data_IF_138344957197
#
_entry.id   IF_138344957197
#
_cell.length_a   1.000
_cell.length_b   1.000
_cell.length_c   1.000
_cell.angle_alpha   90.00
_cell.angle_beta   90.00
_cell.angle_gamma   90.00
#
_symmetry.space_group_name_H-M   'P 1'
#
loop_
_entity.id
_entity.type
_entity.pdbx_description
1 polymer ?
#
# COMPACT_ATOMS: atom_id res chain seq x y z
N UNK A 1 -17.06 13.72 18.21
CA UNK A 1 -16.46 13.32 16.58
C UNK A 1 -16.33 11.79 16.80
N UNK A 2 -16.40 10.99 16.29
CA UNK A 2 -15.58 9.42 16.17
C UNK A 2 -14.69 9.56 15.62
N UNK A 3 -13.49 9.66 16.69
CA UNK A 3 -11.61 9.03 15.90
C UNK A 3 -12.11 8.10 15.07
N UNK A 4 -10.96 8.72 13.87
CA UNK A 4 -10.95 7.76 12.25
C UNK A 4 -10.01 6.17 12.87
N UNK A 5 -10.61 5.63 13.30
CA UNK A 5 -10.38 4.07 13.65
C UNK A 5 -9.73 3.50 12.14
N UNK A 6 -8.88 3.90 11.65
CA UNK A 6 -7.69 2.79 10.28
C UNK A 6 -8.03 1.79 10.28
N UNK A 7 -8.12 0.55 11.37
CA UNK A 7 -7.99 -0.15 11.55
C UNK A 7 -9.32 -1.12 11.20
N UNK A 8 -10.85 -0.76 11.39
CA UNK A 8 -11.97 -0.86 11.04
C UNK A 8 -11.71 -1.00 9.48
N UNK A 9 -11.08 -0.16 8.49
CA UNK A 9 -11.09 -0.83 6.94
C UNK A 9 -10.67 -1.78 6.81
N UNK A 10 -9.34 -2.28 7.77
CA UNK A 10 -8.84 -3.47 7.62
C UNK A 10 -9.39 -4.83 7.93
N UNK A 11 -9.11 -5.68 6.81
CA UNK A 11 -10.01 -7.08 7.37
C UNK A 11 -8.58 -8.12 7.30
N UNK A 12 -8.65 -9.11 8.57
CA UNK A 12 -7.64 -9.90 9.08
C UNK A 12 -7.01 -10.74 7.68
N UNK A 13 -5.81 -10.51 7.59
CA UNK A 13 -5.21 -11.72 6.50
C UNK A 13 -5.04 -10.85 4.77
N UNK A 14 -6.05 -9.54 4.82
CA UNK A 14 -6.38 -8.60 3.67
C UNK A 14 -5.36 -7.59 3.36
N UNK A 15 -4.69 -7.39 2.99
CA UNK A 15 -3.88 -6.51 2.30
C UNK A 15 -4.36 -5.42 1.82
N UNK A 16 -4.07 -3.67 2.09
CA UNK A 16 -4.94 -2.63 1.37
C UNK A 16 -4.15 -1.82 0.86
N UNK A 17 -3.79 -1.34 -0.39
CA UNK A 17 -3.71 0.02 -0.58
C UNK A 17 -4.28 1.11 0.08
N UNK A 18 -3.27 2.00 0.33
CA UNK A 18 -3.70 3.51 0.44
C UNK A 18 -5.04 4.15 -0.40
N UNK A 19 -5.01 3.49 -1.72
CA UNK A 19 -6.12 4.12 -2.80
C UNK A 19 -7.68 3.24 -2.28
N UNK A 20 -7.14 2.08 -1.88
CA UNK A 20 -8.66 2.11 -1.55
C UNK A 20 -9.17 2.22 -0.03
N UNK A 21 -8.22 2.10 0.89
CA UNK A 21 -8.25 2.93 2.82
C UNK A 21 -9.07 4.27 1.69
N UNK A 22 -8.72 5.14 0.82
CA UNK A 22 -9.31 6.25 0.62
C UNK A 22 -10.61 5.83 -0.37
N UNK A 23 -11.09 4.70 -0.17
CA UNK A 23 -12.52 4.71 -1.28
C UNK A 23 -13.28 4.05 0.22
N UNK A 24 -12.91 3.45 1.30
CA UNK A 24 -13.44 2.91 2.21
C UNK A 24 -14.00 3.91 3.29
N UNK A 25 -12.95 5.06 4.00
CA UNK A 25 -12.71 5.89 4.91
C UNK A 25 -13.19 7.38 3.99
N UNK A 26 -14.24 7.98 4.31
CA UNK A 26 -14.15 9.54 3.69
C UNK A 26 -13.87 10.45 4.72
N UNK A 27 -12.13 10.32 4.50
CA UNK A 27 -11.05 11.18 4.77
C UNK A 27 -10.12 11.53 3.51
N UNK A 28 -8.88 12.63 3.80
CA UNK A 28 -7.99 12.92 3.24
C UNK A 28 -7.05 12.25 3.15
N UNK A 29 -6.21 12.24 2.30
CA UNK A 29 -4.73 11.30 1.94
C UNK A 29 -4.27 11.36 3.01
N UNK A 30 -3.57 12.29 3.60
CA UNK A 30 -2.51 12.63 4.22
C UNK A 30 -2.74 12.17 5.80
N UNK A 31 -4.60 12.66 6.43
CA UNK A 31 -5.16 11.98 7.81
C UNK A 31 -5.30 10.58 7.30
N UNK A 32 -5.45 9.60 6.60
CA UNK A 32 -5.02 8.19 6.46
C UNK A 32 -3.82 8.08 6.56
N UNK A 33 -2.68 8.23 5.71
CA UNK A 33 -1.11 8.49 5.93
C UNK A 33 -0.89 8.48 7.41
N UNK A 34 -1.45 9.50 7.91
CA UNK A 34 -0.50 9.81 9.93
C UNK A 34 -1.28 8.89 10.36
N UNK A 35 -2.73 8.74 10.36
CA UNK A 35 -3.24 7.12 11.18
C UNK A 35 -2.72 5.75 10.47
N UNK A 36 -2.11 5.56 9.34
CA UNK A 36 -0.95 4.27 8.90
C UNK A 36 -0.45 4.26 10.07
N UNK A 37 0.72 5.33 10.27
CA UNK A 37 1.91 5.78 10.38
C UNK A 37 1.87 5.87 11.83
N UNK A 38 0.48 6.33 12.49
CA UNK A 38 0.80 5.61 13.65
C UNK A 38 0.19 3.99 14.36
N UNK A 39 -0.29 3.55 13.45
CA UNK A 39 -0.61 2.42 13.33
C UNK A 39 0.40 1.37 13.33
N UNK A 40 1.61 1.57 12.54
CA UNK A 40 2.89 1.01 11.94
C UNK A 40 3.48 1.05 13.44
N UNK A 41 3.58 2.47 13.68
CA UNK A 41 4.30 2.67 15.25
C UNK A 41 3.72 1.94 16.88
N UNK A 42 2.47 1.91 16.73
CA UNK A 42 1.87 0.93 17.72
C UNK A 42 1.98 -0.29 17.21
N UNK A 43 2.78 -1.13 15.93
CA UNK A 43 2.48 -2.31 15.83
C UNK A 43 1.33 -3.33 15.01
N UNK A 44 0.86 -2.54 15.35
CA UNK A 44 -0.95 -3.24 14.27
C UNK A 44 -0.96 -2.88 12.95
N UNK A 45 -0.48 -2.51 12.00
CA UNK A 45 0.06 -2.27 10.75
C UNK A 45 1.48 -2.41 10.45
N UNK A 46 1.78 -3.34 9.10
CA UNK A 46 3.03 -3.42 8.56
C UNK A 46 2.84 -3.22 7.37
N UNK A 47 4.06 -2.13 6.51
CA UNK A 47 3.72 -2.67 5.22
C UNK A 47 4.28 -3.96 4.34
N UNK A 48 3.65 -4.40 3.87
CA UNK A 48 3.84 -5.37 3.20
C UNK A 48 4.18 -5.14 1.35
N UNK A 49 5.01 -6.37 1.15
CA UNK A 49 5.83 -6.23 -0.34
C UNK A 49 4.77 -6.78 -1.31
N UNK A 50 4.16 -6.25 -2.06
CA UNK A 50 2.69 -6.58 -3.05
C UNK A 50 2.86 -7.92 -3.47
N UNK A 51 4.88 -8.42 -3.93
CA UNK A 51 4.86 -9.73 -4.29
C UNK A 51 4.43 -10.66 -2.95
N UNK A 52 4.10 -10.83 -2.11
CA UNK A 52 4.08 -11.22 -0.98
C UNK A 52 2.58 -11.73 -0.74
N UNK A 53 1.69 -10.54 -1.53
CA UNK A 53 0.29 -10.76 -1.25
C UNK A 53 -0.34 -11.47 -2.65
N UNK A 54 0.26 -11.66 -3.39
CA UNK A 54 -0.12 -12.46 -4.77
C UNK A 54 -0.94 -11.23 -5.62
N UNK A 55 -1.43 -10.65 -5.53
CA UNK A 55 -2.46 -8.95 -6.05
C UNK A 55 -2.30 -9.15 -7.63
N UNK A 56 -2.78 -9.65 -8.44
CA UNK A 56 -3.25 -9.84 -9.60
C UNK A 56 -3.31 -8.13 -10.59
N UNK A 57 -3.09 -7.01 -9.45
CA UNK A 57 -2.55 -5.87 -10.07
C UNK A 57 -1.67 -5.16 -9.81
N UNK A 58 -0.97 -5.89 -8.91
CA UNK A 58 0.87 -5.24 -9.09
C UNK A 58 2.04 -6.68 -9.29
N UNK A 59 0.86 -7.89 -10.26
CA UNK A 59 1.34 -8.11 -10.97
C UNK A 59 1.69 -7.62 -12.74
N UNK A 60 1.38 -6.49 -12.71
CA UNK A 60 2.37 -5.81 -13.57
C UNK A 60 3.66 -6.82 -13.70
N UNK A 61 3.49 -7.69 -14.57
CA UNK A 61 4.79 -8.72 -15.26
C UNK A 61 5.71 -7.75 -14.35
N UNK A 62 6.70 -8.41 -13.18
CA UNK A 62 8.14 -7.97 -12.92
C UNK A 62 8.71 -7.93 -14.15
N UNK A 63 9.31 -7.04 -14.54
CA UNK A 63 9.69 -6.74 -15.76
C UNK A 63 10.80 -7.35 -15.89
N UNK A 64 11.35 -8.24 -16.54
CA UNK A 64 12.98 -9.09 -16.78
C UNK A 64 13.68 -8.47 -16.17
N UNK A 65 15.21 -8.99 -15.76
CA UNK A 65 16.02 -8.40 -15.13
C UNK A 65 16.49 -7.41 -16.84
N UNK A 66 16.55 -7.58 -17.60
CA UNK A 66 16.27 -7.30 -19.13
C UNK A 66 15.28 -5.68 -19.19
N UNK A 67 13.94 -5.92 -18.56
CA UNK A 67 13.59 -5.08 -18.87
C UNK A 67 13.35 -4.19 -17.06
N UNK A 68 13.95 -4.36 -16.16
CA UNK A 68 14.08 -3.23 -15.50
C UNK A 68 15.35 -2.41 -15.49
N UNK A 69 16.24 -2.86 -16.56
CA UNK A 69 17.68 -2.07 -16.61
C UNK A 69 17.06 -1.14 -17.31
N UNK A 70 15.83 -1.03 -18.81
CA UNK A 70 15.33 -0.51 -19.66
C UNK A 70 14.26 0.51 -18.85
N UNK A 71 13.70 0.28 -18.03
CA UNK A 71 12.98 1.13 -16.98
C UNK A 71 13.88 1.97 -15.83
N UNK A 72 14.81 1.35 -15.96
CA UNK A 72 15.62 2.73 -14.84
C UNK A 72 15.79 3.70 -15.34
N UNK A 73 15.62 4.62 -14.47
CA UNK A 73 15.01 6.05 -14.85
C UNK A 73 13.97 6.43 -15.92
N UNK A 74 12.95 5.33 -15.92
CA UNK A 74 11.68 5.83 -16.50
C UNK A 74 10.51 6.27 -15.55
N UNK A 75 9.56 7.43 -15.75
CA UNK A 75 8.47 7.32 -14.91
C UNK A 75 7.44 6.06 -14.86
N UNK A 76 7.80 4.66 -15.49
CA UNK A 76 7.00 3.69 -15.29
C UNK A 76 7.46 2.67 -13.90
N UNK A 77 8.81 3.03 -13.78
CA UNK A 77 9.55 2.31 -12.91
C UNK A 77 9.62 3.18 -11.45
N UNK A 78 8.91 4.18 -11.63
CA UNK A 78 8.65 5.08 -10.65
C UNK A 78 7.15 4.96 -9.89
N UNK A 79 6.55 5.05 -10.50
CA UNK A 79 5.24 4.49 -10.56
C UNK A 79 5.15 3.41 -9.91
N UNK A 80 5.70 2.32 -10.46
CA UNK A 80 5.93 0.55 -9.82
C UNK A 80 6.51 0.84 -8.33
N UNK A 81 7.65 1.28 -8.32
CA UNK A 81 7.85 1.62 -7.01
C UNK A 81 6.79 2.27 -5.85
N UNK A 82 6.45 3.25 -6.00
CA UNK A 82 5.30 4.15 -5.68
C UNK A 82 4.02 3.13 -5.39
N UNK A 83 3.71 2.37 -6.51
CA UNK A 83 2.75 1.54 -5.68
C UNK A 83 2.96 0.55 -4.79
N UNK A 84 4.22 -0.07 -4.82
CA UNK A 84 5.02 -0.92 -4.07
C UNK A 84 4.57 -0.69 -2.49
N UNK A 85 5.36 0.51 -2.51
CA UNK A 85 5.32 1.45 -1.12
C UNK A 85 4.39 1.80 -0.17
N UNK A 86 3.35 1.24 -0.87
CA UNK A 86 2.06 1.42 -0.26
C UNK A 86 0.68 0.86 -0.24
N UNK A 87 1.41 -0.61 0.57
CA UNK A 87 0.40 -1.54 0.49
C UNK A 87 0.32 -1.68 2.19
N UNK A 88 -0.36 -1.94 2.64
CA UNK A 88 -0.55 -2.01 4.07
C UNK A 88 -1.41 -3.73 4.90
N UNK A 89 -1.18 -4.42 6.21
CA UNK A 89 -1.54 -5.26 6.55
C UNK A 89 -1.93 -4.90 7.92
N UNK A 90 -3.30 -5.70 8.35
CA UNK A 90 -2.80 -5.53 9.88
C UNK A 90 -1.41 -6.74 10.21
N UNK A 91 -0.74 -6.94 11.52
CA UNK A 91 -0.24 -7.68 12.32
C UNK A 91 -0.61 -8.64 12.90
#
# INVERSE_FOLDING_TARGET
>A
MKGLNILDAFTPGVPLGVRTLRKRLPAKHSAIMAAIYIEIEAGRLRRVNPEEVGSNKFHAVMPSTWDMQKLRGSSKMRNFQRQQANIFALV
#
